data_IF_025816961865
#
_entry.id   IF_025816961865
#
_cell.length_a   1.000
_cell.length_b   1.000
_cell.length_c   1.000
_cell.angle_alpha   90.00
_cell.angle_beta   90.00
_cell.angle_gamma   90.00
#
_symmetry.space_group_name_H-M   'P 1'
#
loop_
_entity.id
_entity.type
_entity.pdbx_description
1 polymer ?
#
# COMPACT_ATOMS: atom_id res chain seq x y z
N UNK A 1 -29.76 -10.80 16.90
CA UNK A 1 -28.61 -10.02 15.67
C UNK A 1 -29.25 -10.17 15.12
N UNK A 2 -29.70 -10.00 13.68
CA UNK A 2 -29.67 -10.32 12.50
C UNK A 2 -29.08 -10.79 11.61
N UNK A 3 -29.17 -11.68 11.31
CA UNK A 3 -28.77 -12.39 9.99
C UNK A 3 -28.94 -12.06 8.91
N UNK A 4 -28.14 -12.03 7.68
CA UNK A 4 -28.38 -11.45 6.47
C UNK A 4 -28.02 -12.94 5.37
N UNK A 5 -28.91 -13.30 3.91
CA UNK A 5 -28.57 -13.89 3.22
C UNK A 5 -27.40 -13.31 2.27
N UNK A 6 -25.90 -13.74 1.84
CA UNK A 6 -25.27 -13.19 0.95
C UNK A 6 -25.44 -14.52 0.10
N UNK A 7 -24.98 -14.19 -1.41
CA UNK A 7 -25.29 -15.31 -2.25
C UNK A 7 -23.64 -14.85 -3.45
N UNK A 8 -22.82 -16.20 -3.08
CA UNK A 8 -21.83 -16.10 -4.25
C UNK A 8 -21.79 -16.77 -5.42
N UNK A 9 -21.54 -16.35 -6.67
CA UNK A 9 -21.91 -16.85 -7.57
C UNK A 9 -23.11 -18.40 -8.07
N UNK A 10 -24.30 -17.70 -6.86
CA UNK A 10 -25.39 -18.50 -6.68
C UNK A 10 -25.58 -19.83 -5.60
N UNK A 11 -23.91 -19.33 -4.72
CA UNK A 11 -24.09 -20.30 -3.77
C UNK A 11 -24.79 -19.94 -2.35
N UNK A 12 -25.21 -19.61 -1.43
CA UNK A 12 -26.10 -18.97 -0.07
C UNK A 12 -25.30 -19.41 0.62
N UNK A 13 -25.49 -18.36 1.68
CA UNK A 13 -24.82 -18.41 3.21
C UNK A 13 -25.55 -17.52 3.88
N UNK A 14 -24.97 -17.75 5.12
CA UNK A 14 -25.89 -16.50 6.31
C UNK A 14 -24.45 -16.11 7.09
N UNK A 15 -24.34 -14.40 6.88
CA UNK A 15 -23.82 -13.45 7.72
C UNK A 15 -24.34 -12.72 8.65
N UNK A 16 -23.73 -12.49 9.82
CA UNK A 16 -24.79 -11.65 10.96
C UNK A 16 -24.08 -10.39 10.47
N UNK A 17 -24.98 -9.47 11.09
CA UNK A 17 -24.93 -8.31 10.61
C UNK A 17 -23.60 -7.37 11.46
N UNK A 18 -22.82 -6.62 10.22
CA UNK A 18 -21.33 -6.06 10.75
C UNK A 18 -20.47 -7.13 10.74
N UNK A 19 -20.55 -8.44 10.34
CA UNK A 19 -19.30 -9.17 10.24
C UNK A 19 -18.59 -9.33 9.07
N UNK A 20 -17.71 -9.41 9.27
CA UNK A 20 -16.70 -9.60 7.57
C UNK A 20 -17.21 -10.09 6.77
N UNK A 21 -17.41 -9.89 5.53
CA UNK A 21 -17.92 -10.53 4.56
C UNK A 21 -16.89 -12.02 3.88
N UNK A 22 -15.37 -11.78 4.65
CA UNK A 22 -14.42 -12.45 4.14
C UNK A 22 -14.38 -14.12 5.36
N UNK A 23 -14.80 -13.28 6.26
CA UNK A 23 -14.86 -14.31 7.55
C UNK A 23 -16.30 -15.26 7.67
N UNK A 24 -17.37 -14.19 7.75
CA UNK A 24 -18.98 -14.79 7.08
C UNK A 24 -18.70 -15.93 5.99
N UNK A 25 -17.90 -15.93 4.63
CA UNK A 25 -17.95 -16.86 3.95
C UNK A 25 -16.65 -18.34 4.30
N UNK A 26 -15.71 -17.69 5.06
CA UNK A 26 -15.08 -19.12 5.39
C UNK A 26 -15.25 -19.57 6.47
N UNK A 27 -16.28 -18.85 7.86
CA UNK A 27 -17.19 -20.15 8.55
C UNK A 27 -17.96 -21.06 7.96
N UNK A 28 -18.50 -20.26 6.82
CA UNK A 28 -20.02 -21.54 5.92
C UNK A 28 -18.87 -22.33 4.81
N UNK A 29 -17.87 -22.78 5.20
CA UNK A 29 -16.90 -23.36 3.93
C UNK A 29 -16.74 -22.47 2.85
N UNK A 30 -17.71 -21.59 2.37
CA UNK A 30 -16.99 -20.47 0.90
C UNK A 30 -15.80 -20.46 0.58
N UNK A 31 -15.15 -21.14 -0.12
CA UNK A 31 -13.72 -21.02 -0.84
C UNK A 31 -13.47 -19.65 -1.00
N UNK A 32 -13.71 -18.77 -0.33
CA UNK A 32 -12.98 -17.25 -0.71
C UNK A 32 -11.52 -17.07 -0.92
N UNK A 33 -11.02 -16.79 -1.53
CA UNK A 33 -9.45 -16.15 -2.13
C UNK A 33 -9.47 -14.85 -1.28
N UNK A 34 -8.41 -15.42 -0.05
CA UNK A 34 -7.76 -14.04 0.32
C UNK A 34 -6.08 -14.15 0.24
N UNK A 35 -5.05 -13.24 0.79
CA UNK A 35 -3.56 -12.80 1.03
C UNK A 35 -3.18 -11.92 2.12
N UNK A 36 -3.82 -10.84 1.95
CA UNK A 36 -3.50 -9.74 3.03
C UNK A 36 -4.23 -9.42 4.10
N UNK A 37 -5.63 -9.89 3.84
CA UNK A 37 -6.50 -9.02 4.60
C UNK A 37 -6.68 -8.07 5.55
N UNK A 38 -5.83 -6.95 4.55
CA UNK A 38 -5.74 -5.47 4.32
C UNK A 38 -6.21 -4.69 3.63
N UNK A 39 -6.75 -5.34 2.50
CA UNK A 39 -7.45 -4.25 1.29
C UNK A 39 -6.48 -4.15 0.22
N UNK A 40 -5.36 -4.55 0.28
CA UNK A 40 -4.69 -3.98 -0.58
C UNK A 40 -4.21 -5.07 -1.96
N UNK A 41 -4.02 -6.09 -1.67
CA UNK A 41 -3.68 -7.27 -2.70
C UNK A 41 -4.83 -7.63 -3.64
N UNK A 42 -5.93 -7.23 -3.39
CA UNK A 42 -7.39 -7.93 -4.66
C UNK A 42 -7.45 -9.11 -4.72
N UNK A 43 -6.69 -9.96 -3.70
CA UNK A 43 -7.42 -11.30 -3.69
C UNK A 43 -8.63 -11.57 -3.38
N UNK A 44 -9.17 -10.82 -2.16
CA UNK A 44 -10.68 -11.03 -1.77
C UNK A 44 -11.88 -10.39 -2.35
N UNK A 45 -11.39 -9.69 -3.59
CA UNK A 45 -12.06 -8.76 -4.19
C UNK A 45 -13.86 -9.46 -4.82
N UNK A 46 -14.59 -9.00 -4.70
CA UNK A 46 -15.67 -9.22 -5.01
C UNK A 46 -16.61 -8.37 -6.04
N UNK A 47 -17.11 -8.51 -6.77
CA UNK A 47 -18.40 -7.50 -7.25
C UNK A 47 -19.83 -7.30 -6.36
N UNK A 48 -19.87 -6.52 -5.91
CA UNK A 48 -21.69 -6.11 -5.34
C UNK A 48 -22.23 -6.11 -6.18
N UNK A 49 -23.19 -6.90 -6.63
CA UNK A 49 -24.37 -7.14 -7.85
C UNK A 49 -25.36 -6.16 -7.21
N UNK A 50 -26.03 -6.79 -5.51
CA UNK A 50 -26.69 -5.92 -5.12
C UNK A 50 -27.12 -5.94 -3.89
N UNK A 51 -27.50 -5.57 -3.05
CA UNK A 51 -27.27 -5.22 -1.17
C UNK A 51 -26.55 -4.55 -0.88
N UNK A 52 -26.44 -4.29 0.45
CA UNK A 52 -25.27 -2.80 1.22
C UNK A 52 -24.24 -3.82 2.07
N UNK A 53 -22.81 -3.27 1.75
CA UNK A 53 -22.12 -3.75 2.68
C UNK A 53 -20.95 -1.92 3.27
N UNK A 54 -20.69 -2.07 4.29
CA UNK A 54 -19.89 -0.97 4.74
C UNK A 54 -18.58 -1.37 4.88
N UNK A 55 -17.77 -0.27 4.28
CA UNK A 55 -16.26 -0.04 3.91
C UNK A 55 -16.18 -1.33 2.94
N UNK A 56 -14.16 -1.51 2.76
CA UNK A 56 -13.70 -2.10 1.96
C UNK A 56 -14.00 -1.32 0.11
N UNK A 57 -14.34 -0.21 -0.08
CA UNK A 57 -14.12 0.11 -1.45
C UNK A 57 -13.23 -0.69 -1.69
N UNK A 58 -12.92 -1.09 -2.99
CA UNK A 58 -12.11 -1.27 -4.34
C UNK A 58 -11.72 0.00 -5.12
N UNK A 59 -10.65 -0.12 -5.82
CA UNK A 59 -10.34 1.10 -7.43
C UNK A 59 -11.25 1.35 -7.84
N UNK A 60 -12.64 0.45 -7.97
CA UNK A 60 -13.71 0.22 -9.26
C UNK A 60 -14.91 0.42 -8.33
N UNK A 61 -15.54 1.39 -8.86
CA UNK A 61 -17.16 1.09 -8.42
C UNK A 61 -17.92 -0.31 -8.69
N UNK A 62 -18.38 -0.44 -7.60
CA UNK A 62 -18.91 -1.86 -7.06
C UNK A 62 -18.11 -3.06 -6.96
N UNK A 63 -17.32 -2.99 -6.94
CA UNK A 63 -16.06 -3.71 -6.45
C UNK A 63 -15.47 -3.82 -4.88
N UNK A 64 -15.26 -4.21 -4.28
CA UNK A 64 -15.07 -4.27 -2.80
C UNK A 64 -14.66 -5.19 -2.20
N UNK A 65 -13.67 -5.07 -1.32
CA UNK A 65 -12.26 -6.23 -0.91
C UNK A 65 -13.03 -7.04 0.38
N UNK A 66 -13.39 -8.21 0.08
CA UNK A 66 -14.37 -8.91 1.66
C UNK A 66 -13.59 -9.21 2.47
N UNK A 67 -12.62 -8.58 2.58
CA UNK A 67 -11.81 -9.08 4.01
C UNK A 67 -11.62 -7.46 4.93
N UNK A 68 -12.32 -6.27 4.21
CA UNK A 68 -12.28 -5.05 4.87
C UNK A 68 -14.26 -4.44 4.81
N UNK A 69 -14.86 -5.00 4.34
CA UNK A 69 -15.92 -4.65 4.02
C UNK A 69 -17.38 -5.72 4.88
N UNK A 70 -17.99 -5.16 5.37
CA UNK A 70 -18.93 -5.93 6.84
C UNK A 70 -20.39 -5.56 6.63
N UNK A 71 -20.97 -6.75 6.47
CA UNK A 71 -22.10 -7.16 6.27
C UNK A 71 -23.11 -6.15 6.95
N UNK A 72 -24.31 -5.75 5.61
CA UNK A 72 -25.16 -4.43 5.97
C UNK A 72 -26.72 -5.31 5.62
N UNK A 73 -26.59 -5.54 4.45
CA UNK A 73 -28.33 -6.24 4.39
C UNK A 73 -28.27 -7.64 3.64
N UNK A 74 -29.36 -7.83 2.99
CA UNK A 74 -28.67 -9.42 2.41
C UNK A 74 -28.37 -8.98 1.14
N UNK A 75 -27.42 -9.80 0.11
CA UNK A 75 -26.39 -9.17 -1.07
C UNK A 75 -26.25 -9.84 -1.97
N UNK A 76 -25.89 -10.05 -2.67
CA UNK A 76 -25.75 -10.88 -3.92
C UNK A 76 -24.07 -10.14 -4.60
N UNK A 77 -23.25 -11.05 -4.42
CA UNK A 77 -21.43 -10.78 -4.96
C UNK A 77 -21.38 -12.11 -6.12
N UNK A 78 -20.15 -11.12 -6.66
CA UNK A 78 -19.61 -12.71 -7.76
C UNK A 78 -18.03 -12.51 -7.27
N UNK A 79 -17.63 -12.89 -7.36
CA UNK A 79 -15.74 -13.31 -7.20
C UNK A 79 -15.41 -12.67 -8.95
N UNK A 80 -14.79 -11.88 -8.51
CA UNK A 80 -13.93 -10.72 -9.10
C UNK A 80 -12.72 -11.86 -9.86
N UNK A 81 -12.61 -11.84 -11.27
CA UNK A 81 -11.28 -13.12 -11.83
C UNK A 81 -10.07 -12.91 -10.83
N UNK A 82 -9.60 -12.99 -10.07
CA UNK A 82 -8.04 -12.66 -9.88
C UNK A 82 -7.43 -13.30 -10.74
N UNK A 83 -6.37 -12.61 -10.90
CA UNK A 83 -5.06 -12.61 -12.16
C UNK A 83 -4.92 -14.34 -11.28
N UNK A 84 -4.66 -15.53 -12.15
CA UNK A 84 -4.39 -16.81 -11.68
C UNK A 84 -3.68 -16.92 -11.01
N UNK A 85 -3.26 -17.27 -9.45
CA UNK A 85 -1.95 -17.68 -8.87
C UNK A 85 -1.14 -18.53 -9.25
N UNK A 86 -0.16 -18.63 -9.31
CA UNK A 86 0.82 -19.54 -9.56
C UNK A 86 1.70 -19.78 -8.19
N UNK A 87 2.38 -20.62 -9.24
CA UNK A 87 3.92 -21.44 -7.51
C UNK A 87 4.81 -21.66 -8.52
N UNK A 88 6.13 -21.19 -9.48
CA UNK A 88 6.77 -21.37 -9.97
C UNK A 88 8.30 -21.64 -8.85
N UNK A 89 8.95 -22.69 -9.19
CA UNK A 89 10.57 -22.32 -8.78
C UNK A 89 11.69 -21.78 -9.39
N UNK A 90 12.67 -21.67 -8.89
CA UNK A 90 13.45 -20.60 -9.49
C UNK A 90 14.87 -20.57 -8.69
N UNK A 91 15.68 -20.09 -8.67
CA UNK A 91 17.40 -19.38 -8.54
C UNK A 91 17.50 -18.45 -8.15
N UNK A 92 18.33 -17.82 -7.22
CA UNK A 92 18.36 -16.06 -7.92
C UNK A 92 19.66 -15.60 -8.24
N UNK A 93 19.35 -15.18 -9.62
CA UNK A 93 20.57 -15.49 -10.44
C UNK A 93 21.75 -14.02 -10.17
N UNK A 94 20.92 -12.99 -9.77
CA UNK A 94 22.08 -12.15 -9.26
C UNK A 94 21.69 -11.00 -8.38
N UNK A 95 22.44 -10.83 -7.66
CA UNK A 95 21.92 -9.29 -6.49
C UNK A 95 23.63 -8.11 -7.07
N UNK A 96 22.46 -6.62 -7.26
CA UNK A 96 22.96 -5.49 -7.58
C UNK A 96 22.99 -5.17 -6.60
N UNK A 97 23.59 -4.24 -6.01
CA UNK A 97 23.13 -3.07 -4.97
C UNK A 97 23.12 -1.76 -5.66
N UNK A 98 21.34 -0.77 -5.62
CA UNK A 98 21.28 -0.19 -6.01
C UNK A 98 21.53 1.18 -5.18
N UNK A 99 21.64 1.29 -3.88
CA UNK A 99 22.07 1.97 -2.70
C UNK A 99 22.63 1.45 -1.70
N UNK A 100 22.92 2.22 -0.92
CA UNK A 100 23.29 1.45 0.48
C UNK A 100 22.34 0.45 1.43
N UNK A 101 21.38 0.88 0.71
CA UNK A 101 20.13 0.10 2.17
C UNK A 101 18.91 -0.78 0.62
N UNK A 102 19.27 -0.63 -0.53
CA UNK A 102 18.51 -0.89 -1.36
C UNK A 102 19.23 -2.18 -2.64
N UNK A 103 18.67 -3.12 -2.47
CA UNK A 103 19.63 -4.57 -3.60
C UNK A 103 18.22 -4.34 -5.09
N UNK A 104 18.68 -4.68 -5.67
CA UNK A 104 18.11 -4.99 -7.37
C UNK A 104 18.34 -7.08 -7.27
N UNK A 105 17.38 -7.40 -7.21
CA UNK A 105 17.41 -9.38 -6.98
C UNK A 105 16.82 -9.20 -8.38
N UNK A 106 17.53 -10.53 -9.30
CA UNK A 106 17.06 -11.17 -10.46
C UNK A 106 17.28 -12.35 -9.77
N UNK A 107 15.74 -12.94 -10.44
CA UNK A 107 15.72 -14.86 -10.37
C UNK A 107 15.25 -15.28 -11.24
N UNK A 108 15.76 -16.19 -11.81
CA UNK A 108 15.65 -17.10 -12.94
C UNK A 108 14.56 -18.26 -12.35
N UNK A 109 13.58 -17.98 -13.40
CA UNK A 109 12.34 -18.61 -12.78
C UNK A 109 12.43 -20.31 -13.94
N UNK A 110 11.91 -21.71 -13.64
CA UNK A 110 11.19 -22.95 -14.35
C UNK A 110 10.70 -22.66 -15.47
N UNK A 111 9.71 -21.56 -15.14
CA UNK A 111 8.48 -21.43 -16.09
C UNK A 111 7.92 -19.62 -15.64
N UNK A 112 7.39 -19.40 -16.91
CA UNK A 112 6.92 -17.97 -17.03
C UNK A 112 6.00 -17.89 -15.38
N UNK A 113 6.44 -16.93 -14.87
CA UNK A 113 4.92 -16.66 -14.33
C UNK A 113 4.41 -15.39 -14.83
N UNK A 114 3.13 -15.36 -15.41
CA UNK A 114 2.57 -14.68 -15.79
C UNK A 114 2.05 -13.27 -14.91
N UNK A 115 2.45 -12.06 -15.13
CA UNK A 115 1.75 -10.81 -14.23
C UNK A 115 1.40 -9.49 -15.06
N UNK A 116 0.80 -8.73 -14.52
CA UNK A 116 0.69 -7.72 -15.14
C UNK A 116 1.44 -6.40 -14.46
N UNK A 117 2.09 -5.30 -15.15
CA UNK A 117 3.41 -4.23 -14.16
C UNK A 117 2.68 -3.74 -12.99
N UNK A 118 3.11 -3.71 -12.21
CA UNK A 118 2.55 -2.96 -10.65
C UNK A 118 2.33 -4.20 -9.60
N UNK A 119 2.00 -5.48 -10.29
CA UNK A 119 1.66 -6.44 -9.07
C UNK A 119 2.92 -7.21 -8.44
N UNK A 120 2.71 -7.92 -7.80
CA UNK A 120 3.73 -8.47 -6.03
C UNK A 120 3.88 -9.83 -6.23
N UNK A 121 5.12 -10.52 -6.15
CA UNK A 121 4.75 -11.93 -5.35
C UNK A 121 5.67 -12.24 -4.31
N UNK A 122 4.85 -13.19 -3.73
CA UNK A 122 5.24 -13.93 -2.06
C UNK A 122 6.44 -14.86 -2.83
N UNK A 123 7.59 -14.19 -2.15
CA UNK A 123 9.23 -14.61 -2.73
C UNK A 123 9.28 -15.35 -1.18
N UNK A 124 9.95 -16.49 -1.21
CA UNK A 124 10.51 -17.32 -0.16
C UNK A 124 11.52 -18.41 -0.70
N UNK A 125 12.96 -17.22 -0.30
CA UNK A 125 14.14 -18.20 -0.46
C UNK A 125 14.59 -19.61 0.83
N UNK A 126 15.01 -20.29 0.01
CA UNK A 126 15.00 -21.79 0.93
C UNK A 126 15.42 -21.74 2.21
N UNK A 127 14.86 -21.90 3.26
CA UNK A 127 15.00 -21.67 4.74
C UNK A 127 14.80 -20.14 5.60
N UNK A 128 13.98 -19.61 4.35
CA UNK A 128 13.17 -18.19 5.27
C UNK A 128 12.16 -18.11 4.75
N UNK A 129 11.72 -17.26 5.88
CA UNK A 129 9.69 -16.77 5.67
C UNK A 129 9.73 -16.25 3.85
N UNK A 130 8.49 -16.65 3.51
CA UNK A 130 7.97 -15.84 2.56
C UNK A 130 7.61 -14.04 2.80
N UNK A 131 8.17 -13.57 1.37
CA UNK A 131 7.71 -11.91 1.89
C UNK A 131 7.22 -11.30 0.60
N UNK A 132 6.46 -10.57 0.70
CA UNK A 132 6.19 -9.76 -1.03
C UNK A 132 6.70 -8.86 -1.39
N UNK A 133 7.10 -9.01 -2.21
CA UNK A 133 7.76 -8.06 -3.42
C UNK A 133 7.43 -7.83 -4.80
N UNK A 134 7.16 -6.21 -4.87
CA UNK A 134 6.73 -6.08 -6.16
C UNK A 134 7.75 -6.50 -7.07
N UNK A 135 6.89 -6.87 -8.42
CA UNK A 135 7.88 -7.18 -9.94
C UNK A 135 8.01 -6.14 -10.51
N UNK A 136 9.06 -5.97 -10.84
CA UNK A 136 9.62 -4.87 -11.63
C UNK A 136 10.68 -5.19 -12.76
N UNK A 137 11.15 -4.14 -13.85
CA UNK A 137 12.02 -4.68 -14.43
C UNK A 137 13.51 -4.12 -13.86
N UNK A 138 14.39 -4.47 -14.57
CA UNK A 138 15.80 -4.42 -14.31
C UNK A 138 16.14 -2.77 -14.41
N UNK A 139 17.09 -1.83 -13.67
CA UNK A 139 17.43 -0.61 -14.00
C UNK A 139 17.81 -0.38 -15.48
N UNK A 140 18.77 -1.75 -15.28
CA UNK A 140 19.85 -1.33 -16.84
C UNK A 140 19.20 -2.56 -17.60
N UNK A 141 19.93 -2.37 -18.35
CA UNK A 141 19.34 -3.85 -19.99
C UNK A 141 18.08 -4.37 -19.88
N UNK A 142 18.15 -4.91 -20.78
CA UNK A 142 16.65 -5.71 -21.45
C UNK A 142 16.38 -7.14 -20.08
N UNK A 143 15.24 -7.49 -19.67
CA UNK A 143 14.51 -8.31 -18.53
C UNK A 143 15.05 -9.65 -19.78
N UNK A 144 15.61 -10.48 -19.40
CA UNK A 144 15.62 -11.65 -19.94
C UNK A 144 14.54 -13.03 -19.78
N UNK A 145 14.28 -13.89 -20.80
CA UNK A 145 12.99 -14.60 -20.36
C UNK A 145 13.28 -15.69 -19.25
N UNK A 146 11.99 -15.77 -18.54
CA UNK A 146 11.78 -16.03 -17.49
C UNK A 146 12.77 -15.95 -16.22
N UNK A 147 12.28 -14.61 -16.32
CA UNK A 147 13.61 -14.01 -15.11
C UNK A 147 12.58 -12.71 -14.49
N UNK A 148 12.73 -12.84 -13.00
CA UNK A 148 11.56 -11.75 -12.27
C UNK A 148 12.88 -11.00 -11.64
N UNK A 149 12.23 -9.71 -11.86
CA UNK A 149 12.88 -8.93 -11.00
C UNK A 149 12.51 -7.65 -9.72
N UNK A 150 13.20 -7.44 -8.68
CA UNK A 150 12.66 -7.21 -7.30
C UNK A 150 13.96 -5.89 -7.11
N UNK A 151 13.00 -4.84 -6.64
CA UNK A 151 13.60 -4.13 -5.63
C UNK A 151 13.50 -3.87 -4.21
N UNK A 152 14.46 -4.90 -3.56
CA UNK A 152 14.25 -4.90 -2.18
C UNK A 152 15.36 -4.08 -1.12
N UNK A 153 14.63 -3.37 -0.23
CA UNK A 153 15.17 -2.48 0.81
C UNK A 153 15.64 -3.47 1.66
N UNK A 154 16.97 -3.29 1.77
CA UNK A 154 17.48 -4.08 3.52
C UNK A 154 17.25 -3.71 4.60
N UNK A 155 16.70 -4.54 5.77
CA UNK A 155 16.32 -3.84 6.71
C UNK A 155 17.34 -4.58 7.74
N UNK A 156 17.61 -3.76 8.53
CA UNK A 156 19.04 -4.70 9.97
C UNK A 156 18.57 -5.20 10.63
N UNK A 157 17.54 -5.50 11.32
CA UNK A 157 16.50 -6.81 11.69
C UNK A 157 15.87 -7.40 11.24
N UNK A 158 15.44 -7.41 9.94
CA UNK A 158 15.02 -8.24 8.86
C UNK A 158 15.25 -9.92 8.40
N UNK A 159 14.75 -10.79 9.19
CA UNK A 159 15.33 -12.11 8.53
C UNK A 159 15.57 -12.42 7.27
N UNK A 160 15.17 -11.91 6.30
CA UNK A 160 15.02 -11.88 4.69
C UNK A 160 16.44 -11.32 4.07
N UNK A 161 15.92 -10.06 4.21
CA UNK A 161 16.52 -8.67 3.78
C UNK A 161 17.92 -8.46 4.01
N UNK A 162 18.34 -8.67 5.45
CA UNK A 162 19.27 -8.37 6.15
C UNK A 162 20.47 -9.71 5.27
N UNK A 163 19.74 -11.01 5.35
CA UNK A 163 20.70 -11.56 5.02
C UNK A 163 20.67 -12.13 3.57
N UNK A 164 20.61 -11.15 2.30
CA UNK A 164 20.73 -10.89 1.19
C UNK A 164 22.13 -10.51 0.82
N UNK A 165 22.95 -11.18 0.07
CA UNK A 165 24.16 -11.00 0.14
C UNK A 165 25.51 -11.32 0.80
N UNK A 166 24.62 -11.93 1.70
CA UNK A 166 25.87 -13.04 3.18
C UNK A 166 25.12 -14.08 2.59
N UNK A 167 24.22 -14.70 3.71
CA UNK A 167 23.48 -16.37 3.61
C UNK A 167 22.65 -16.76 2.08
N UNK A 168 21.90 -15.57 1.51
CA UNK A 168 21.82 -15.61 0.26
C UNK A 168 22.04 -14.77 -1.01
N UNK A 169 22.94 -16.35 -1.57
CA UNK A 169 23.45 -15.33 -2.39
C UNK A 169 23.15 -16.33 -4.19
N UNK A 170 23.51 -15.64 -5.11
CA UNK A 170 23.76 -16.32 -6.41
C UNK A 170 23.92 -17.81 -6.18
N UNK A 171 22.80 -18.67 -6.83
CA UNK A 171 22.52 -19.72 -6.63
C UNK A 171 21.18 -20.52 -5.57
N UNK A 172 21.14 -19.55 -4.91
CA UNK A 172 20.28 -20.12 -3.73
C UNK A 172 18.68 -19.85 -4.19
N UNK A 173 17.95 -21.33 -3.75
CA UNK A 173 17.06 -21.57 -4.54
C UNK A 173 15.89 -20.51 -4.11
N UNK A 174 14.73 -20.24 -5.38
CA UNK A 174 13.56 -19.48 -4.57
C UNK A 174 12.39 -20.01 -4.99
N UNK A 175 11.37 -19.78 -4.37
CA UNK A 175 9.60 -20.02 -4.73
C UNK A 175 9.15 -18.44 -4.98
N UNK A 176 8.32 -18.39 -6.08
CA UNK A 176 8.12 -17.39 -6.18
C UNK A 176 6.20 -17.61 -6.19
N UNK A 177 5.11 -17.38 -5.28
CA UNK A 177 3.97 -17.44 -5.51
C UNK A 177 3.01 -16.34 -5.86
N UNK A 178 2.03 -16.18 -6.84
CA UNK A 178 1.41 -14.79 -7.68
C UNK A 178 1.20 -15.68 -8.87
N UNK A 179 0.47 -14.03 -9.04
CA UNK A 179 0.94 -12.46 -8.92
C UNK A 179 -0.58 -12.07 -8.05
N UNK A 180 0.65 -11.32 -7.37
CA UNK A 180 -0.88 -10.32 -6.35
C UNK A 180 -0.66 -8.70 -6.47
N UNK A 181 -1.87 -8.37 -6.00
CA UNK A 181 -2.23 -6.90 -5.68
C UNK A 181 -3.06 -6.00 -7.42
N UNK A 182 -3.82 -5.63 -7.11
CA UNK A 182 -4.72 -4.65 -7.94
C UNK A 182 -4.33 -3.52 -8.34
N UNK A 183 -3.64 -3.22 -7.72
CA UNK A 183 -2.55 -1.82 -8.60
C UNK A 183 -1.34 -1.95 -9.48
N UNK A 184 -1.93 -2.83 -10.23
CA UNK A 184 -1.57 -2.73 -11.58
C UNK A 184 -1.41 -1.87 -12.97
N UNK A 185 -1.02 -1.42 -14.09
CA UNK A 185 -1.38 -1.36 -15.29
C UNK A 185 -2.72 -1.51 -15.69
N UNK A 186 -3.50 -0.57 -16.36
CA UNK A 186 -4.35 -1.01 -16.55
C UNK A 186 -4.30 -0.98 -18.74
N UNK A 187 -4.52 -1.72 -19.61
CA UNK A 187 -3.83 -1.16 -21.09
C UNK A 187 -5.72 -0.31 -21.59
N UNK A 188 -4.85 0.26 -22.77
CA UNK A 188 -6.12 0.94 -22.95
C UNK A 188 -6.80 2.01 -23.23
N UNK A 189 -6.11 2.72 -21.52
CA UNK A 189 -6.67 4.24 -21.05
C UNK A 189 -6.45 5.21 -21.72
N UNK A 190 -6.90 6.02 -22.38
CA UNK A 190 -6.21 6.93 -22.92
C UNK A 190 -5.68 8.35 -21.63
N UNK A 191 -5.63 7.81 -20.62
CA UNK A 191 -5.43 9.13 -19.72
C UNK A 191 -4.12 9.48 -19.17
N UNK A 192 -4.15 10.71 -19.21
CA UNK A 192 -3.05 11.33 -18.18
C UNK A 192 -2.50 9.79 -17.37
N UNK A 193 -0.95 9.37 -16.62
CA UNK A 193 -1.23 8.76 -16.09
C UNK A 193 0.24 9.84 -14.93
N UNK A 194 -0.38 9.64 -13.49
CA UNK A 194 0.38 10.13 -12.76
C UNK A 194 0.76 9.12 -11.72
N UNK A 195 2.21 8.86 -11.54
CA UNK A 195 2.79 7.74 -11.01
C UNK A 195 3.59 8.19 -9.72
N UNK A 196 3.06 8.05 -8.54
CA UNK A 196 3.49 8.36 -6.75
C UNK A 196 4.37 7.38 -6.47
N UNK A 197 5.67 7.24 -5.78
CA UNK A 197 6.38 6.70 -5.21
C UNK A 197 7.26 7.30 -3.94
N UNK A 198 7.49 6.37 -3.21
CA UNK A 198 8.25 6.86 -2.34
C UNK A 198 9.20 5.42 -1.59
N UNK A 199 10.69 5.75 -1.46
CA UNK A 199 11.94 4.32 -1.51
C UNK A 199 11.23 3.61 -2.31
N UNK A 200 11.25 2.41 -2.16
CA UNK A 200 11.25 0.97 -2.63
C UNK A 200 9.27 0.40 -3.90
N UNK A 201 8.64 1.40 -2.98
CA UNK A 201 7.77 1.79 -4.01
C UNK A 201 7.59 2.36 -5.53
N UNK A 202 9.18 2.34 -5.66
CA UNK A 202 9.24 3.07 -7.25
C UNK A 202 9.70 1.90 -8.19
N UNK A 203 9.72 0.46 -7.72
CA UNK A 203 9.84 -1.07 -8.16
C UNK A 203 8.74 -0.70 -9.25
N UNK A 204 7.18 -0.82 -8.74
CA UNK A 204 6.14 -1.30 -9.34
C UNK A 204 5.58 -0.16 -10.19
N UNK A 205 5.92 1.05 -10.00
CA UNK A 205 5.67 2.11 -10.35
C UNK A 205 6.74 2.56 -12.10
N UNK A 206 8.04 1.80 -11.75
CA UNK A 206 9.25 1.76 -12.87
C UNK A 206 8.29 0.36 -13.62
N UNK A 207 8.00 -0.47 -13.34
CA UNK A 207 7.35 -1.55 -14.11
C UNK A 207 5.94 -0.80 -15.10
N UNK A 208 5.49 -0.38 -14.12
CA UNK A 208 4.08 0.60 -14.82
C UNK A 208 4.52 1.56 -15.86
N UNK A 209 5.28 2.22 -15.34
CA UNK A 209 6.24 3.06 -16.59
C UNK A 209 6.20 2.76 -17.85
N UNK A 210 7.40 1.80 -17.87
CA UNK A 210 7.97 0.83 -19.03
C UNK A 210 6.72 0.19 -19.19
N UNK A 211 5.56 -0.24 -18.90
CA UNK A 211 5.12 -0.91 -19.81
C UNK A 211 3.97 0.24 -20.07
N UNK A 212 3.44 1.01 -19.63
CA UNK A 212 2.55 2.50 -20.38
C UNK A 212 3.21 2.77 -21.60
N UNK A 213 4.48 3.16 -21.82
CA UNK A 213 5.56 3.79 -22.86
C UNK A 213 5.65 2.29 -23.52
N UNK A 214 5.62 1.30 -23.60
CA UNK A 214 5.37 0.17 -24.42
C UNK A 214 4.86 -0.03 -25.10
N UNK A 215 3.37 0.17 -24.84
CA UNK A 215 1.87 0.21 -24.99
C UNK A 215 1.69 1.85 -25.99
N UNK A 216 2.41 2.91 -25.64
CA UNK A 216 2.05 3.64 -26.10
C UNK A 216 3.17 4.92 -25.72
N UNK A 217 4.13 5.06 -26.38
CA UNK A 217 5.54 5.47 -26.37
C UNK A 217 4.92 7.12 -26.36
N UNK A 218 3.74 7.74 -26.67
CA UNK A 218 3.25 9.21 -26.39
C UNK A 218 2.38 9.96 -25.09
N UNK A 219 2.25 8.73 -24.56
CA UNK A 219 1.38 8.41 -23.38
C UNK A 219 2.14 9.71 -22.29
N UNK A 220 1.16 10.56 -22.06
CA UNK A 220 1.42 11.30 -21.21
C UNK A 220 1.35 11.10 -19.56
N UNK A 221 2.92 11.01 -19.16
CA UNK A 221 3.05 10.35 -17.96
C UNK A 221 3.66 11.66 -16.79
N UNK A 222 3.31 11.48 -15.61
CA UNK A 222 4.14 12.49 -14.48
C UNK A 222 4.59 11.24 -13.62
N UNK A 223 5.51 11.83 -13.15
CA UNK A 223 6.17 10.71 -11.90
C UNK A 223 7.11 11.32 -10.95
N UNK A 224 6.67 11.27 -9.70
CA UNK A 224 6.64 11.83 -8.34
C UNK A 224 7.52 11.00 -7.99
N UNK A 225 8.57 10.52 -7.61
CA UNK A 225 9.69 9.42 -7.00
C UNK A 225 10.04 10.70 -5.59
N UNK A 226 9.41 10.29 -4.41
CA UNK A 226 10.20 10.51 -2.85
C UNK A 226 11.27 9.83 -2.41
N UNK A 227 11.90 10.67 -1.51
CA UNK A 227 13.39 10.00 -0.54
C UNK A 227 13.14 10.80 0.29
N UNK A 228 13.58 10.38 1.04
CA UNK A 228 14.34 11.35 2.20
C UNK A 228 15.26 11.96 2.50
N UNK A 229 16.54 11.62 1.75
CA UNK A 229 17.56 11.99 1.41
C UNK A 229 17.79 11.88 -0.29
N UNK A 230 18.61 12.67 -0.89
CA UNK A 230 19.11 12.76 -2.25
C UNK A 230 19.66 11.00 -2.30
N UNK A 231 20.57 10.93 -1.34
CA UNK A 231 21.08 9.17 -0.86
C UNK A 231 20.36 8.01 -1.60
N UNK A 232 18.86 8.27 -0.99
CA UNK A 232 17.75 7.34 -0.85
C UNK A 232 17.52 7.53 -1.53
N UNK A 233 17.01 8.38 -3.13
CA UNK A 233 16.72 8.20 -4.24
C UNK A 233 17.40 7.17 -5.13
N UNK A 234 17.62 6.16 -4.88
CA UNK A 234 17.95 4.87 -6.17
C UNK A 234 17.88 5.15 -6.90
N UNK A 235 17.01 5.71 -7.62
CA UNK A 235 15.73 5.10 -9.38
C UNK A 235 16.80 6.38 -9.35
N UNK A 236 17.37 7.00 -9.47
CA UNK A 236 18.22 8.79 -10.27
C UNK A 236 18.52 7.92 -11.50
N UNK A 237 18.83 6.90 -11.68
CA UNK A 237 19.74 6.41 -13.42
C UNK A 237 18.10 5.94 -14.05
N UNK A 238 16.84 5.50 -13.28
CA UNK A 238 15.92 5.11 -14.18
C UNK A 238 14.78 6.07 -14.50
N UNK A 239 14.77 7.48 -13.34
CA UNK A 239 14.79 9.03 -13.49
C UNK A 239 14.97 9.74 -14.92
N UNK A 240 16.40 9.62 -15.26
CA UNK A 240 16.98 9.87 -15.92
C UNK A 240 16.38 9.27 -17.41
N UNK A 241 16.72 8.08 -17.37
CA UNK A 241 16.04 7.72 -18.33
C UNK A 241 14.41 8.10 -19.09
N UNK A 242 13.63 7.84 -18.12
CA UNK A 242 12.30 8.03 -18.36
C UNK A 242 12.04 10.03 -19.14
N UNK A 243 13.10 10.71 -18.00
CA UNK A 243 12.96 12.10 -18.67
C UNK A 243 13.56 11.75 -20.16
N UNK A 244 13.68 11.40 -20.51
CA UNK A 244 14.32 11.61 -22.08
C UNK A 244 13.12 11.12 -23.31
N UNK A 245 11.67 11.00 -22.24
CA UNK A 245 10.70 10.92 -23.21
C UNK A 245 9.79 12.53 -23.29
N UNK A 246 9.45 13.04 -24.19
CA UNK A 246 9.23 14.24 -24.67
C UNK A 246 7.57 14.59 -23.23
N UNK A 247 7.04 13.84 -23.03
CA UNK A 247 5.68 13.43 -22.79
C UNK A 247 5.88 13.06 -21.08
N UNK A 248 6.78 12.81 -20.95
CA UNK A 248 7.06 12.52 -19.58
C UNK A 248 7.67 13.82 -18.56
N UNK A 249 6.90 13.99 -17.48
CA UNK A 249 7.83 14.81 -16.93
C UNK A 249 7.98 13.88 -15.19
N UNK A 250 9.21 14.42 -14.84
CA UNK A 250 9.88 13.39 -13.74
C UNK A 250 10.38 14.70 -12.71
N UNK A 251 9.67 14.09 -11.43
CA UNK A 251 9.16 15.07 -10.48
C UNK A 251 10.27 14.31 -9.08
N UNK A 252 11.89 14.31 -8.85
CA UNK A 252 11.76 13.84 -7.57
C UNK A 252 12.26 14.65 -6.52
N UNK A 253 11.94 14.07 -5.46
CA UNK A 253 11.52 14.87 -4.31
C UNK A 253 12.01 14.22 -2.92
N UNK A 254 12.83 15.18 -2.07
CA UNK A 254 13.60 14.96 -1.20
C UNK A 254 12.39 15.60 0.43
N UNK A 255 12.72 14.66 1.25
CA UNK A 255 11.39 15.54 2.45
C UNK A 255 13.19 16.22 3.45
N UNK A 256 14.09 15.89 3.69
CA UNK A 256 15.00 16.28 4.30
C UNK A 256 15.53 17.36 3.06
N UNK A 257 15.73 19.12 3.62
CA UNK A 257 16.39 19.89 3.06
C UNK A 257 17.83 19.70 2.76
N UNK A 258 17.88 20.06 1.62
CA UNK A 258 19.16 19.79 0.70
C UNK A 258 19.66 21.57 0.75
N UNK A 259 20.92 21.86 0.96
CA UNK A 259 21.19 22.98 -0.08
C UNK A 259 21.83 22.71 -1.33
N UNK A 260 20.82 23.60 -2.53
CA UNK A 260 21.35 24.08 -3.68
C UNK A 260 21.59 22.71 -4.46
N UNK A 261 20.17 21.47 -4.57
CA UNK A 261 20.15 20.60 -5.57
C UNK A 261 18.90 21.49 -6.75
N UNK A 262 18.89 21.83 -7.72
CA UNK A 262 17.83 22.51 -8.88
C UNK A 262 16.79 21.57 -9.35
N UNK A 263 17.16 20.18 -9.51
CA UNK A 263 16.68 18.95 -9.65
C UNK A 263 16.22 18.75 -8.75
N UNK A 264 16.09 18.27 -7.67
CA UNK A 264 15.35 17.86 -6.35
C UNK A 264 14.54 18.36 -5.77
N UNK A 265 13.54 18.55 -5.75
CA UNK A 265 12.05 19.24 -5.32
C UNK A 265 12.44 19.25 -3.64
N UNK A 266 12.15 19.95 -2.90
CA UNK A 266 11.93 20.11 -1.44
C UNK A 266 10.54 19.57 -0.60
N UNK A 267 10.54 18.99 -0.07
CA UNK A 267 9.04 18.33 0.58
C UNK A 267 9.08 16.77 0.41
N UNK A 268 7.34 16.93 0.08
CA UNK A 268 6.92 15.62 -0.13
C UNK A 268 6.35 15.11 -1.38
N UNK A 269 5.84 13.99 -1.93
CA UNK A 269 5.59 14.11 -3.30
C UNK A 269 3.92 14.36 -3.31
N UNK A 270 3.20 14.46 -2.14
CA UNK A 270 1.94 14.90 -2.18
C UNK A 270 1.73 16.60 -2.66
N UNK A 271 3.17 17.53 -2.53
CA UNK A 271 3.10 18.55 -2.17
C UNK A 271 3.37 19.37 -4.22
N UNK A 272 3.31 17.73 -4.66
CA UNK A 272 4.07 18.05 -6.31
C UNK A 272 2.90 17.69 -7.05
N UNK A 273 1.81 17.06 -6.54
CA UNK A 273 0.87 16.55 -6.95
C UNK A 273 -0.35 17.45 -8.10
N UNK A 274 -0.19 17.23 -9.36
CA UNK A 274 -0.90 18.68 -10.44
C UNK A 274 -2.00 18.89 -10.33
N UNK A 275 -2.81 20.07 -10.91
CA UNK A 275 -4.21 19.96 -10.77
C UNK A 275 -4.84 18.51 -11.77
N UNK A 276 -5.84 18.05 -10.98
CA UNK A 276 -6.35 16.59 -11.51
C UNK A 276 -7.29 16.83 -12.07
N UNK A 277 -7.12 15.87 -13.85
CA UNK A 277 -8.74 15.68 -13.87
C UNK A 277 -9.56 14.74 -13.82
N UNK A 278 -10.41 15.04 -14.11
CA UNK A 278 -11.72 13.71 -14.02
C UNK A 278 -10.97 12.07 -14.97
N UNK A 279 -10.24 12.47 -16.33
CA UNK A 279 -9.71 12.00 -16.82
C UNK A 279 -8.59 10.84 -16.57
N UNK A 280 -7.89 11.82 -15.25
CA UNK A 280 -6.72 11.25 -15.04
C UNK A 280 -6.20 9.88 -14.06
N UNK A 281 -5.53 9.36 -14.10
CA UNK A 281 -5.24 7.59 -13.79
C UNK A 281 -4.05 7.75 -12.74
N UNK A 282 -4.23 7.17 -11.28
CA UNK A 282 -2.95 7.45 -10.53
C UNK A 282 -3.11 6.47 -9.85
N UNK A 283 -1.38 6.14 -9.88
CA UNK A 283 -0.97 4.80 -9.16
C UNK A 283 0.10 5.34 -8.38
N UNK A 284 -0.45 4.88 -6.50
CA UNK A 284 0.69 5.41 -6.12
C UNK A 284 1.29 3.87 -4.87
N UNK A 285 2.53 4.23 -4.72
CA UNK A 285 3.35 2.77 -4.28
C UNK A 285 3.88 3.42 -2.89
N UNK A 286 4.24 2.66 -1.89
CA UNK A 286 5.63 3.20 -1.22
C UNK A 286 4.72 3.14 0.50
N UNK A 287 5.04 4.20 0.85
CA UNK A 287 5.33 4.39 2.25
C UNK A 287 3.55 4.76 2.64
N UNK A 288 2.95 3.79 3.82
CA UNK A 288 1.89 4.27 4.03
C UNK A 288 0.78 5.59 4.22
N UNK A 289 1.41 6.43 4.72
CA UNK A 289 0.68 7.53 4.90
C UNK A 289 0.96 8.27 3.73
N UNK A 290 1.74 8.30 2.86
CA UNK A 290 1.91 9.06 1.46
C UNK A 290 0.70 8.67 0.89
N UNK A 291 0.60 7.20 0.66
CA UNK A 291 -0.43 6.26 -0.02
C UNK A 291 -1.66 6.77 -0.01
N UNK A 292 -2.43 7.38 1.48
CA UNK A 292 -3.26 7.20 1.85
C UNK A 292 -3.72 8.58 1.91
N UNK A 293 -2.68 9.74 2.18
CA UNK A 293 -2.81 11.58 1.06
C UNK A 293 -3.21 11.04 -0.08
N UNK A 294 -2.80 10.47 -0.95
CA UNK A 294 -2.77 10.33 -2.42
C UNK A 294 -4.27 9.84 -2.69
N UNK A 295 -4.65 9.06 -1.91
CA UNK A 295 -6.14 8.14 -1.90
C UNK A 295 -7.00 9.23 -1.54
N UNK A 296 -7.21 10.22 -0.65
CA UNK A 296 -7.87 11.12 -0.26
C UNK A 296 -7.99 11.96 -1.20
N UNK A 297 -7.11 12.49 -1.71
CA UNK A 297 -6.84 14.09 -2.98
C UNK A 297 -7.50 13.23 -4.05
N UNK A 298 -7.00 11.69 -4.27
CA UNK A 298 -7.94 11.29 -5.42
C UNK A 298 -9.36 11.38 -5.28
N UNK A 299 -9.87 10.58 -4.09
CA UNK A 299 -11.61 10.88 -4.28
C UNK A 299 -11.80 11.92 -3.70
N UNK A 300 -11.29 12.96 -3.26
CA UNK A 300 -12.04 14.60 -3.25
C UNK A 300 -12.13 15.10 -4.34
N UNK A 301 -11.40 14.80 -5.59
CA UNK A 301 -11.96 15.27 -7.37
C UNK A 301 -12.19 13.91 -7.73
N UNK A 302 -12.57 12.81 -7.57
CA UNK A 302 -13.43 11.60 -8.08
C UNK A 302 -12.32 11.34 -9.17
N UNK A 303 -10.53 10.81 -8.89
CA UNK A 303 -10.22 10.41 -9.83
C UNK A 303 -9.53 8.71 -9.91
N UNK A 304 -9.63 8.02 -10.44
CA UNK A 304 -9.16 7.46 -10.04
C UNK A 304 -7.51 6.44 -10.01
N UNK A 305 -7.77 6.12 -8.66
CA UNK A 305 -6.46 5.71 -7.87
C UNK A 305 -6.00 4.40 -7.34
N UNK A 306 -5.19 3.61 -7.85
CA UNK A 306 -4.79 2.59 -7.67
C UNK A 306 -3.58 2.47 -6.43
N UNK A 307 -3.95 2.27 -5.72
CA UNK A 307 -2.50 2.12 -4.39
C UNK A 307 -2.24 0.76 -3.61
N UNK A 308 -0.85 0.90 -3.55
CA UNK A 308 0.00 -0.15 -2.73
C UNK A 308 0.69 0.21 -1.58
N UNK A 309 0.03 0.23 -0.37
CA UNK A 309 0.99 0.67 0.60
C UNK A 309 1.85 -0.33 1.34
N UNK A 310 2.98 -0.04 1.32
CA UNK A 310 4.37 -1.25 1.88
C UNK A 310 4.16 -1.20 3.39
N UNK A 311 3.14 -1.91 3.85
CA UNK A 311 2.95 -2.49 5.12
C UNK A 311 4.10 -2.85 5.18
N UNK A 312 5.08 -2.46 7.00
CA UNK A 312 5.55 -3.38 7.65
C UNK A 312 5.66 -4.73 8.15
N UNK A 313 6.01 -6.03 7.72
CA UNK A 313 5.44 -7.29 7.82
C UNK A 313 6.29 -7.32 9.59
N UNK A 314 5.38 -7.44 10.19
CA UNK A 314 5.45 -7.56 11.53
C UNK A 314 5.28 -9.48 11.89
N UNK A 315 6.94 -9.69 12.26
CA UNK A 315 6.92 -10.87 12.94
C UNK A 315 6.45 -12.19 11.64
N UNK A 316 7.20 -13.18 11.93
CA UNK A 316 6.42 -14.82 11.46
C UNK A 316 5.14 -14.57 11.78
N UNK A 317 4.36 -14.49 10.65
CA UNK A 317 3.07 -15.24 10.91
C UNK A 317 2.84 -16.73 11.66
N UNK A 318 2.76 -16.50 12.71
CA UNK A 318 2.59 -17.80 13.87
C UNK A 318 1.11 -18.21 13.48
N UNK A 319 1.73 -18.99 12.98
CA UNK A 319 0.04 -19.85 12.63
C UNK A 319 -1.54 -19.45 13.60
N UNK A 320 -2.59 -19.91 12.62
CA UNK A 320 -4.08 -19.22 13.35
C UNK A 320 -3.97 -19.46 14.75
N UNK A 321 -3.99 -18.49 15.40
CA UNK A 321 -4.31 -18.32 17.38
C UNK A 321 -3.70 -16.86 17.52
N UNK A 322 -2.81 -16.17 17.29
CA UNK A 322 -2.35 -15.29 18.18
C UNK A 322 -3.30 -13.54 18.03
N UNK A 323 -4.04 -13.43 16.63
CA UNK A 323 -4.50 -12.27 16.25
C UNK A 323 -5.87 -11.89 17.33
N UNK A 324 -6.50 -13.28 18.39
CA UNK A 324 -7.02 -12.34 19.12
C UNK A 324 -6.77 -12.10 20.33
N UNK A 325 -5.04 -12.05 20.59
CA UNK A 325 -4.97 -11.46 21.56
C UNK A 325 -4.30 -9.93 21.96
N UNK A 326 -4.17 -9.42 20.46
CA UNK A 326 -3.66 -8.00 20.31
C UNK A 326 -4.82 -7.68 20.53
N UNK A 327 -5.55 -7.86 19.67
CA UNK A 327 -7.13 -7.08 19.38
C UNK A 327 -7.38 -6.84 20.87
N UNK A 328 -7.60 -7.62 21.96
CA UNK A 328 -8.60 -7.14 23.30
C UNK A 328 -7.16 -6.54 24.03
N UNK A 329 -6.41 -6.30 24.02
CA UNK A 329 -5.47 -5.54 24.67
C UNK A 329 -5.15 -4.01 24.64
N UNK A 330 -5.42 -3.65 23.01
CA UNK A 330 -5.56 -2.41 22.43
C UNK A 330 -7.08 -2.03 22.74
N UNK A 331 -8.37 -2.82 23.01
CA UNK A 331 -9.41 -2.08 23.33
C UNK A 331 -9.28 -1.74 24.79
N UNK A 332 -8.67 -2.98 25.40
CA UNK A 332 -8.76 -2.85 26.80
C UNK A 332 -8.58 -1.57 27.50
N UNK A 333 -7.03 -1.14 26.78
CA UNK A 333 -6.40 0.26 27.02
C UNK A 333 -7.49 1.45 26.45
N UNK A 334 -8.30 1.25 25.64
CA UNK A 334 -8.97 2.18 24.99
C UNK A 334 -10.28 2.73 25.91
N UNK A 335 -10.70 1.19 26.32
CA UNK A 335 -11.81 1.59 27.42
C UNK A 335 -11.85 2.23 28.93
N UNK A 336 -10.21 1.78 29.42
CA UNK A 336 -9.49 2.40 30.47
C UNK A 336 -9.84 3.97 30.53
N UNK A 337 -9.78 4.75 29.77
CA UNK A 337 -10.03 6.31 29.77
C UNK A 337 -11.62 6.47 29.79
N UNK A 338 -12.46 6.02 29.97
CA UNK A 338 -14.24 5.97 29.76
C UNK A 338 -14.77 5.86 31.18
N UNK A 339 -14.03 5.51 31.99
CA UNK A 339 -14.46 5.18 33.66
C UNK A 339 -13.89 5.87 34.44
N UNK A 340 -14.03 7.43 34.56
CA UNK A 340 -14.23 8.12 35.63
C UNK A 340 -15.09 8.03 36.30
N UNK A 341 -15.15 7.38 37.76
CA UNK A 341 -16.22 7.04 38.78
C UNK A 341 -16.67 8.19 39.24
N UNK A 342 -18.37 8.00 38.72
CA UNK A 342 -19.27 9.33 39.29
C UNK A 342 -19.23 9.52 40.78
N UNK A 343 -18.26 9.67 42.08
CA UNK A 343 -18.25 9.91 42.97
C UNK A 343 -17.02 11.06 43.56
N UNK A 344 -17.03 11.77 43.50
CA UNK A 344 -16.89 13.30 44.28
C UNK A 344 -17.42 14.75 43.60
N UNK A 345 -18.74 14.68 43.87
CA UNK A 345 -19.55 16.15 44.00
C UNK A 345 -20.45 15.83 45.12
N UNK A 346 -20.44 15.81 46.18
CA UNK A 346 -20.44 16.87 47.58
C UNK A 346 -19.74 16.87 48.33
N UNK A 347 -19.19 17.88 48.28
CA UNK A 347 -18.80 18.47 49.50
C UNK A 347 -18.34 20.29 49.20
N UNK A 348 -18.59 21.15 49.51
CA UNK A 348 -18.27 22.78 49.75
C UNK A 348 -19.17 23.79 49.14
N UNK A 349 -20.58 23.60 50.13
CA UNK A 349 -21.22 24.93 49.92
C UNK A 349 -20.75 25.57 51.34
N UNK A 350 -20.48 27.29 51.06
CA UNK A 350 -20.54 28.42 52.42
C UNK A 350 -19.41 28.68 52.57
N UNK A 351 -19.07 30.06 52.71
CA UNK A 351 -19.27 30.93 53.25
C UNK A 351 -18.34 32.15 52.69
N UNK A 352 -19.38 33.59 52.99
CA UNK A 352 -19.23 34.68 52.79
C UNK A 352 -17.86 35.72 51.81
N UNK A 353 -18.59 36.42 51.38
CA UNK A 353 -19.04 37.41 51.39
C UNK A 353 -18.10 38.72 50.91
N UNK A 354 -18.57 40.28 50.45
CA UNK A 354 -17.99 40.77 49.53
C UNK A 354 -17.01 42.23 49.86
N UNK A 355 -16.00 42.54 49.42
CA UNK A 355 -15.30 43.69 49.37
C UNK A 355 -14.46 44.40 48.28
N UNK A 356 -15.16 45.56 47.09
CA UNK A 356 -14.50 46.12 46.79
C UNK A 356 -14.19 47.47 47.18
N UNK A 357 -13.99 48.45 47.21
CA UNK A 357 -12.74 48.49 45.79
C UNK A 357 -11.18 49.82 45.46
N UNK A 358 -10.82 50.33 44.62
CA UNK A 358 -9.75 51.00 44.18
C UNK A 358 -8.37 50.99 44.61
N UNK A 359 -7.74 50.61 43.77
CA UNK A 359 -6.98 51.77 42.97
C UNK A 359 -5.92 51.67 41.91
N UNK A 360 -6.33 52.60 40.80
CA UNK A 360 -5.29 53.03 40.15
C UNK A 360 -4.16 53.95 40.34
N UNK A 361 -2.91 54.27 39.99
CA UNK A 361 -2.82 55.16 38.56
C UNK A 361 -1.37 54.65 38.19
N UNK A 362 -1.43 55.02 36.83
CA UNK A 362 -0.60 55.66 35.99
C UNK A 362 0.97 56.00 36.41
N UNK A 363 2.22 55.91 35.15
CA UNK A 363 3.07 56.07 34.59
C UNK A 363 3.69 55.28 34.05
N UNK A 364 3.35 55.30 32.46
CA UNK A 364 4.78 56.50 31.82
C UNK A 364 6.00 55.97 31.76
N UNK A 365 6.10 56.01 29.74
CA UNK A 365 7.02 56.35 28.72
C UNK A 365 8.66 55.71 29.01
N UNK A 366 9.14 55.21 27.96
CA UNK A 366 10.15 55.87 27.37
C UNK A 366 11.70 54.59 26.98
N UNK A 367 11.69 54.34 25.81
CA UNK A 367 12.57 53.33 25.81
C UNK A 367 12.88 53.01 24.70
#
# INVERSE_FOLDING_TARGET
MTNHRITLNGESFLARSGELLLDAALSNGIDLPYNCRAGHCGTCCVRLVSGDVLGGEGSEAGIVHACQCRVASDAVIERCQPSEVRTVEGVLRSLRPLSRDVMEIGIKTDCALPYHAGQYAQVRFSGYPSRPFSITHPLDGNPENLSVWFHVRRMEDGRVTSSLGKDITPGHRVTLAGPYGSAHFRPNLASRLILVATNTGFAPIWSIAVAALRENPERRIMIIAGGRTIESLYMGPALARLARFPNVLVVPVCSTPQTLNTVVMPGRPTNYIPHLLPTDVIYACGAPGMVDSIKLIAAHVGVVCYADPFLPTTGDTVEEGVLTRVMTRSMARSMRWLAVPASQQSRKRSLDGPRNPREQPTGVLNG
#
